data_IF_686591243895
#
_entry.id   IF_686591243895
#
_cell.length_a   1.000
_cell.length_b   1.000
_cell.length_c   1.000
_cell.angle_alpha   90.00
_cell.angle_beta   90.00
_cell.angle_gamma   90.00
#
_symmetry.space_group_name_H-M   'P 1'
#
loop_
_entity.id
_entity.type
_entity.pdbx_description
1 polymer ?
#
# COMPACT_ATOMS: atom_id res chain seq x y z
N UNK A 1 58.81 -49.90 -16.26
CA UNK A 1 57.73 -49.27 -17.73
C UNK A 1 56.49 -49.49 -17.19
N UNK A 2 56.03 -50.95 -17.15
CA UNK A 2 54.34 -51.30 -16.76
C UNK A 2 54.03 -50.59 -15.51
N UNK A 3 54.63 -50.62 -14.69
CA UNK A 3 54.50 -49.83 -13.03
C UNK A 3 53.98 -48.21 -13.56
N UNK A 4 54.70 -47.77 -14.45
CA UNK A 4 54.47 -46.08 -14.61
C UNK A 4 53.19 -45.60 -15.30
N UNK A 5 52.93 -46.93 -16.24
CA UNK A 5 51.74 -47.12 -16.96
C UNK A 5 50.30 -47.51 -16.14
N UNK A 6 50.32 -47.99 -15.24
CA UNK A 6 49.54 -48.37 -14.06
C UNK A 6 48.87 -46.97 -13.33
N UNK A 7 50.13 -46.99 -12.98
CA UNK A 7 50.24 -45.14 -12.01
C UNK A 7 49.42 -44.35 -12.45
N UNK A 8 49.84 -44.02 -14.01
CA UNK A 8 48.90 -43.21 -15.01
C UNK A 8 47.42 -43.65 -15.40
N UNK A 9 47.20 -44.48 -15.44
CA UNK A 9 46.21 -44.97 -15.53
C UNK A 9 45.12 -44.28 -14.31
N UNK A 10 45.64 -44.89 -13.35
CA UNK A 10 45.44 -44.49 -12.06
C UNK A 10 44.82 -42.87 -11.81
N UNK A 11 46.14 -42.33 -12.06
CA UNK A 11 46.20 -40.66 -11.79
C UNK A 11 44.87 -40.03 -13.16
N UNK A 12 44.60 -40.56 -14.18
CA UNK A 12 43.62 -40.42 -15.07
C UNK A 12 42.00 -40.27 -14.50
N UNK A 13 42.32 -41.91 -13.72
CA UNK A 13 40.30 -42.12 -13.50
C UNK A 13 40.29 -40.82 -11.99
N UNK A 14 40.93 -40.99 -11.64
CA UNK A 14 41.00 -39.84 -10.85
C UNK A 14 41.18 -38.21 -10.79
N UNK A 15 41.08 -37.80 -12.28
CA UNK A 15 40.35 -36.76 -12.74
C UNK A 15 39.02 -36.93 -13.42
N UNK A 16 39.09 -37.88 -13.68
CA UNK A 16 37.47 -38.23 -14.22
C UNK A 16 36.28 -38.23 -12.95
N UNK A 17 37.06 -38.39 -11.85
CA UNK A 17 35.59 -38.21 -10.90
C UNK A 17 35.52 -36.73 -9.85
N UNK A 18 35.81 -35.87 -10.70
CA UNK A 18 35.12 -34.44 -10.44
C UNK A 18 34.13 -34.19 -10.60
N UNK A 19 33.04 -34.81 -9.89
CA UNK A 19 31.82 -34.86 -10.02
C UNK A 19 31.42 -33.60 -9.93
N UNK A 20 31.06 -32.80 -10.81
CA UNK A 20 30.18 -31.73 -11.08
C UNK A 20 29.18 -31.19 -10.02
N UNK A 21 29.57 -30.97 -8.73
CA UNK A 21 28.50 -30.69 -7.46
C UNK A 21 27.75 -29.73 -8.55
N UNK A 22 26.78 -29.79 -9.49
CA UNK A 22 25.65 -28.87 -9.54
C UNK A 22 25.42 -28.66 -7.92
N UNK A 23 25.64 -27.64 -7.15
CA UNK A 23 24.89 -26.70 -6.26
C UNK A 23 23.18 -26.07 -6.79
N UNK A 24 22.29 -27.02 -7.28
CA UNK A 24 20.98 -26.94 -7.17
C UNK A 24 20.72 -25.58 -6.24
N UNK A 25 21.20 -24.46 -6.46
CA UNK A 25 20.86 -22.89 -5.71
C UNK A 25 19.75 -23.09 -6.15
N UNK A 26 18.75 -23.55 -5.46
CA UNK A 26 17.15 -23.45 -5.59
C UNK A 26 17.32 -21.50 -5.13
N UNK A 27 17.27 -20.73 -6.03
CA UNK A 27 16.61 -19.39 -5.36
C UNK A 27 15.17 -19.18 -5.61
N UNK A 28 14.97 -19.78 -3.99
CA UNK A 28 13.71 -19.64 -3.45
C UNK A 28 13.27 -18.28 -3.60
N UNK A 29 12.71 -18.05 -4.90
CA UNK A 29 11.41 -16.29 -4.28
C UNK A 29 11.04 -16.10 -3.53
N UNK A 30 11.09 -16.03 -2.55
CA UNK A 30 10.11 -15.44 -1.07
C UNK A 30 9.26 -14.22 -1.88
N UNK A 31 8.20 -14.90 -2.14
CA UNK A 31 6.84 -13.53 -2.24
C UNK A 31 7.08 -12.86 -0.69
N UNK A 32 7.73 -11.42 -0.64
CA UNK A 32 7.65 -11.03 0.58
C UNK A 32 6.00 -10.58 1.18
N UNK A 33 4.97 -10.05 -0.31
CA UNK A 33 3.99 -9.93 -0.27
C UNK A 33 3.41 -11.14 0.91
N UNK A 34 3.55 -12.21 0.48
CA UNK A 34 2.55 -13.32 1.30
C UNK A 34 3.62 -13.96 2.37
N UNK A 35 4.41 -13.66 2.81
CA UNK A 35 5.26 -13.69 3.78
C UNK A 35 4.71 -12.82 4.81
N UNK A 36 4.67 -11.47 4.64
CA UNK A 36 3.76 -10.75 5.60
C UNK A 36 2.03 -10.89 6.55
N UNK A 37 1.86 -10.89 5.03
CA UNK A 37 0.38 -11.57 5.04
C UNK A 37 0.08 -13.01 5.72
N UNK A 38 1.04 -13.85 5.61
CA UNK A 38 1.30 -15.09 6.72
C UNK A 38 1.33 -15.20 8.39
N UNK A 39 2.61 -14.07 8.89
CA UNK A 39 3.44 -13.68 10.09
C UNK A 39 2.28 -12.86 10.70
N UNK A 40 2.30 -13.14 12.18
CA UNK A 40 0.95 -12.57 13.33
C UNK A 40 1.30 -11.34 13.30
N UNK A 41 2.70 -10.34 13.26
CA UNK A 41 2.86 -9.52 12.54
C UNK A 41 2.38 -8.63 11.73
N UNK A 42 2.86 -9.18 10.11
CA UNK A 42 2.16 -8.76 9.23
C UNK A 42 0.46 -8.42 9.25
N UNK A 43 -0.23 -9.75 9.58
CA UNK A 43 -1.87 -9.55 9.65
C UNK A 43 -1.97 -8.39 10.93
N UNK A 44 -1.43 -7.98 11.59
CA UNK A 44 -1.98 -7.10 12.79
C UNK A 44 -1.32 -5.70 11.79
N UNK A 45 -0.65 -5.48 11.43
CA UNK A 45 -0.31 -3.99 10.29
C UNK A 45 -1.03 -3.90 9.09
N UNK A 46 -1.54 -5.25 8.72
CA UNK A 46 -2.67 -5.28 7.54
C UNK A 46 -4.22 -5.00 7.95
N UNK A 47 -4.52 -5.35 9.00
CA UNK A 47 -5.56 -4.85 10.09
C UNK A 47 -5.31 -3.17 10.64
N UNK A 48 -4.33 -3.08 11.34
CA UNK A 48 -4.65 -1.73 11.84
C UNK A 48 -4.61 -0.36 10.56
N UNK A 49 -3.87 -1.04 9.07
CA UNK A 49 -3.86 -0.09 8.17
C UNK A 49 -5.24 -0.08 7.87
N UNK A 50 -6.04 -1.58 7.05
CA UNK A 50 -7.22 -1.75 7.17
C UNK A 50 -8.35 -0.90 7.97
N UNK A 51 -8.63 -0.53 9.41
CA UNK A 51 -9.35 0.12 10.49
C UNK A 51 -8.26 1.69 9.94
N UNK A 52 -7.67 2.00 10.00
CA UNK A 52 -7.59 3.49 9.66
C UNK A 52 -7.81 3.89 8.27
N UNK A 53 -7.60 2.91 7.08
CA UNK A 53 -8.48 3.30 5.82
C UNK A 53 -10.09 3.55 6.16
N UNK A 54 -10.70 2.34 6.52
CA UNK A 54 -12.42 2.21 7.10
C UNK A 54 -12.54 3.77 7.44
N UNK A 55 -12.10 3.73 8.92
CA UNK A 55 -12.26 5.09 9.45
C UNK A 55 -12.01 6.55 8.48
N UNK A 56 -11.00 6.62 7.75
CA UNK A 56 -11.14 7.86 7.17
C UNK A 56 -11.78 7.69 6.17
N UNK A 57 -12.43 6.80 5.32
CA UNK A 57 -13.44 6.44 4.68
C UNK A 57 -14.55 7.28 4.77
N UNK A 58 -15.09 5.97 6.29
CA UNK A 58 -16.25 7.11 7.17
C UNK A 58 -16.29 8.87 7.48
N UNK A 59 -15.06 8.82 7.51
CA UNK A 59 -14.76 10.25 7.55
C UNK A 59 -15.11 11.28 6.46
N UNK A 60 -14.56 10.90 5.51
CA UNK A 60 -14.49 11.47 4.36
C UNK A 60 -16.38 11.56 3.58
N UNK A 61 -16.75 10.20 3.79
CA UNK A 61 -18.40 10.25 3.53
C UNK A 61 -19.17 10.89 4.29
N UNK A 62 -19.08 10.94 5.62
CA UNK A 62 -19.88 11.91 6.64
C UNK A 62 -19.26 13.40 5.75
N UNK A 63 -18.56 13.76 5.89
CA UNK A 63 -18.44 15.22 4.83
C UNK A 63 -18.77 15.38 3.60
N UNK A 64 -18.49 14.82 3.06
CA UNK A 64 -19.12 14.79 1.57
C UNK A 64 -21.02 14.74 1.52
N UNK A 65 -21.71 14.08 2.44
CA UNK A 65 -23.04 13.86 3.09
C UNK A 65 -23.56 15.50 3.55
N UNK A 66 -22.03 16.02 4.46
CA UNK A 66 -22.55 17.35 4.99
C UNK A 66 -22.31 18.30 3.43
N UNK A 67 -21.68 18.30 2.69
CA UNK A 67 -21.54 19.22 1.01
C UNK A 67 -23.07 18.75 0.77
N UNK A 68 -23.70 17.80 0.32
CA UNK A 68 -24.44 17.21 -0.67
C UNK A 68 -25.67 17.85 0.09
N UNK A 69 -25.81 17.99 1.86
CA UNK A 69 -27.23 19.04 2.09
C UNK A 69 -26.87 20.32 2.54
N UNK A 70 -25.80 20.67 2.00
CA UNK A 70 -25.64 21.80 2.06
C UNK A 70 -26.17 22.92 0.58
N UNK A 71 -25.66 22.13 -0.34
CA UNK A 71 -25.99 22.26 -1.94
C UNK A 71 -27.56 21.91 -1.93
N UNK A 72 -27.86 20.85 -1.62
CA UNK A 72 -29.46 20.92 -1.24
C UNK A 72 -30.46 21.68 -0.61
N UNK A 73 -29.84 22.43 0.51
CA UNK A 73 -30.41 23.74 0.49
C UNK A 73 -30.33 24.73 -0.02
N UNK A 74 -29.00 25.10 -0.40
CA UNK A 74 -29.26 26.20 -1.19
C UNK A 74 -29.73 26.55 -2.69
N UNK A 75 -30.14 25.04 -3.40
CA UNK A 75 -31.25 25.09 -4.12
C UNK A 75 -32.12 25.13 -4.26
N UNK A 76 -32.35 24.48 -2.84
CA UNK A 76 -34.35 25.03 -2.38
C UNK A 76 -34.76 26.33 -1.75
N UNK A 77 -33.57 26.97 -1.32
CA UNK A 77 -33.67 28.27 -0.95
C UNK A 77 -33.30 29.98 -1.89
N UNK A 78 -32.53 29.14 -2.98
CA UNK A 78 -32.17 30.20 -3.48
C UNK A 78 -33.04 31.15 -4.49
N UNK A 79 -34.42 30.34 -4.63
CA UNK A 79 -35.18 31.90 -4.94
C UNK A 79 -36.28 32.36 -4.02
N UNK A 80 -35.79 32.12 -2.97
CA UNK A 80 -36.41 32.41 -1.30
C UNK A 80 -35.75 33.90 -0.50
N UNK A 81 -34.33 33.41 -0.18
CA UNK A 81 -33.75 34.56 0.22
C UNK A 81 -33.47 35.15 -0.69
N UNK A 82 -32.81 36.35 -0.13
CA UNK A 82 -32.08 37.71 -0.44
C UNK A 82 -30.59 37.02 -1.16
N UNK A 83 -30.82 37.98 -2.49
CA UNK A 83 -29.63 37.70 -3.09
C UNK A 83 -27.83 37.88 -2.41
N UNK A 84 -27.99 38.59 -1.34
CA UNK A 84 -26.67 38.62 -0.18
C UNK A 84 -26.75 37.41 0.87
N UNK A 85 -27.85 37.10 1.25
CA UNK A 85 -27.25 35.54 1.79
C UNK A 85 -27.68 34.94 1.19
N UNK A 86 -27.47 34.32 -0.35
CA UNK A 86 -27.77 32.96 -1.39
C UNK A 86 -25.73 33.23 -1.48
N UNK A 87 -24.97 34.67 -1.67
CA UNK A 87 -23.76 35.11 -1.70
C UNK A 87 -23.25 34.24 -0.51
N UNK A 88 -23.65 34.36 0.55
CA UNK A 88 -22.99 33.96 1.86
C UNK A 88 -22.57 32.57 2.12
N UNK A 89 -23.75 31.94 1.12
CA UNK A 89 -24.29 30.87 1.50
C UNK A 89 -23.14 29.66 0.66
N UNK A 90 -23.43 30.44 -0.51
CA UNK A 90 -22.76 29.95 -1.94
C UNK A 90 -21.16 29.85 -1.18
N UNK A 91 -20.37 30.53 -0.67
CA UNK A 91 -19.33 31.24 -0.14
C UNK A 91 -18.81 29.88 0.80
N UNK A 92 -19.28 30.02 2.25
CA UNK A 92 -19.61 28.57 2.88
C UNK A 92 -19.40 27.18 2.14
N UNK A 93 -20.75 27.03 1.26
CA UNK A 93 -20.50 25.94 0.44
C UNK A 93 -19.11 25.72 -0.07
N UNK A 94 -18.37 26.30 -0.52
CA UNK A 94 -16.82 26.76 -1.69
C UNK A 94 -16.26 26.15 -0.40
N UNK A 95 -16.35 26.99 1.12
CA UNK A 95 -15.07 26.89 1.96
C UNK A 95 -15.39 25.37 2.32
N UNK A 96 -16.41 24.73 2.71
CA UNK A 96 -16.89 23.27 3.14
C UNK A 96 -15.73 22.03 1.71
N UNK A 97 -16.18 22.80 0.87
CA UNK A 97 -15.59 22.18 -0.42
C UNK A 97 -14.15 21.78 -0.54
N UNK A 98 -13.31 23.13 -0.32
CA UNK A 98 -11.93 23.25 -0.08
C UNK A 98 -11.59 22.83 1.03
N UNK A 99 -11.91 22.73 2.29
CA UNK A 99 -11.80 21.96 3.58
C UNK A 99 -11.90 20.24 3.01
N UNK A 100 -12.53 20.03 2.40
CA UNK A 100 -12.27 18.71 1.80
C UNK A 100 -11.72 18.06 1.36
N UNK A 101 -11.51 18.63 0.40
CA UNK A 101 -10.35 18.46 -0.63
C UNK A 101 -9.08 18.42 0.02
N UNK A 102 -8.67 19.40 0.98
CA UNK A 102 -7.13 19.94 1.94
C UNK A 102 -7.64 18.68 2.25
N UNK A 103 -8.63 18.10 3.27
CA UNK A 103 -8.51 17.04 4.25
C UNK A 103 -8.58 15.30 3.70
N UNK A 104 -9.06 15.19 2.52
CA UNK A 104 -8.69 14.38 1.50
C UNK A 104 -7.41 13.75 1.01
N UNK A 105 -6.36 15.26 0.76
CA UNK A 105 -5.15 15.19 0.34
C UNK A 105 -3.91 15.06 1.66
N UNK A 106 -4.59 15.15 2.80
CA UNK A 106 -4.02 15.11 4.29
C UNK A 106 -3.96 13.33 4.63
N UNK A 107 -5.14 13.27 4.40
CA UNK A 107 -5.69 11.51 4.82
C UNK A 107 -4.85 10.87 4.05
N UNK A 108 -4.88 10.98 2.29
CA UNK A 108 -3.92 9.82 1.90
C UNK A 108 -2.21 10.38 2.17
N UNK A 109 -1.85 11.54 2.49
CA UNK A 109 -0.46 11.54 3.14
C UNK A 109 -0.28 11.00 4.48
N UNK A 110 -1.36 11.17 4.91
CA UNK A 110 -0.64 10.48 6.66
C UNK A 110 -0.79 9.15 6.47
N UNK A 111 -1.87 8.77 5.59
CA UNK A 111 -1.92 7.18 5.81
C UNK A 111 -0.78 6.36 5.04
N UNK A 112 -0.09 6.88 3.82
CA UNK A 112 1.05 6.69 3.06
C UNK A 112 2.32 6.79 3.97
N UNK A 113 2.14 7.93 4.95
CA UNK A 113 3.82 7.73 5.74
C UNK A 113 3.65 6.74 7.12
N UNK A 114 2.32 6.30 7.43
CA UNK A 114 2.10 5.27 7.90
C UNK A 114 2.09 4.13 7.54
N UNK A 115 1.65 3.42 6.49
CA UNK A 115 2.05 2.53 5.30
C UNK A 115 3.53 2.51 5.57
N UNK A 116 4.36 3.28 4.89
CA UNK A 116 5.99 2.98 5.22
C UNK A 116 6.26 2.84 6.39
N UNK A 117 6.13 3.67 7.73
CA UNK A 117 6.63 3.04 9.04
C UNK A 117 6.14 2.06 9.33
N UNK A 118 5.70 1.18 9.23
CA UNK A 118 5.10 -0.25 9.24
C UNK A 118 5.66 -1.54 8.41
N UNK A 119 6.25 -0.73 7.26
CA UNK A 119 6.85 -1.90 6.27
C UNK A 119 8.74 -1.90 6.44
N UNK A 120 8.44 -0.74 6.95
CA UNK A 120 10.73 -0.60 7.47
C UNK A 120 10.59 -0.80 8.86
#
# INVERSE_FOLDING_TARGET
MLIIKKLLYILILIFFTTVNTYSDDKVKIVDLDSLVEKTVIGKKIINNLSDTNNSNLKLLKSKENEIKKSQEEINKQKNIISNDDLKIKIEEYKKKVLILKKKKKQLIEDFNKQKQKQMN
#
